data_IF_972348221001
#
_entry.id   IF_972348221001
#
_cell.length_a   1.000
_cell.length_b   1.000
_cell.length_c   1.000
_cell.angle_alpha   90.00
_cell.angle_beta   90.00
_cell.angle_gamma   90.00
#
_symmetry.space_group_name_H-M   'P 1'
#
loop_
_entity.id
_entity.type
_entity.pdbx_description
1 polymer ?
#
# COMPACT_ATOMS: atom_id res chain seq x y z
N UNK A 1 -10.59 -14.91 1.50
CA UNK A 1 -10.18 -13.53 1.33
C UNK A 1 -9.61 -12.82 -0.26
N UNK A 2 -9.65 -11.77 -0.82
CA UNK A 2 -9.45 -11.28 -1.95
C UNK A 2 -7.71 -11.28 -1.77
N UNK A 3 -6.69 -11.47 -2.56
CA UNK A 3 -5.28 -11.56 -2.68
C UNK A 3 -4.79 -10.09 -2.65
N UNK A 4 -3.88 -9.28 -2.30
CA UNK A 4 -3.65 -8.20 -2.44
C UNK A 4 -3.56 -7.86 -3.97
N UNK A 5 -3.89 -6.90 -4.58
CA UNK A 5 -3.70 -6.32 -6.02
C UNK A 5 -2.24 -5.80 -6.51
N UNK A 6 -1.81 -5.77 -7.78
CA UNK A 6 -0.52 -5.07 -7.97
C UNK A 6 -0.04 -3.88 -7.24
N UNK A 7 -1.24 -3.03 -8.12
CA UNK A 7 -1.29 -1.42 -7.56
C UNK A 7 -1.06 -1.39 -5.85
N UNK A 8 -1.66 -2.04 -5.29
CA UNK A 8 -2.05 -2.22 -3.48
C UNK A 8 -0.24 -2.34 -3.16
N UNK A 9 0.17 -3.63 -3.94
CA UNK A 9 1.89 -3.97 -3.58
C UNK A 9 2.48 -2.55 -3.77
N UNK A 10 2.29 -2.24 -4.73
CA UNK A 10 3.41 -1.57 -5.52
C UNK A 10 3.00 0.33 -4.16
N UNK A 11 1.39 0.14 -3.76
CA UNK A 11 1.28 1.52 -3.04
C UNK A 11 2.67 0.74 -1.15
N UNK A 12 2.31 -0.86 -1.42
CA UNK A 12 3.10 -1.07 0.08
C UNK A 12 4.64 -1.24 0.31
N UNK A 13 5.08 -1.35 -1.01
CA UNK A 13 6.18 -1.55 -1.22
C UNK A 13 7.14 -0.16 -1.55
N UNK A 14 6.35 0.88 -1.88
CA UNK A 14 6.80 2.30 -1.92
C UNK A 14 6.56 2.67 -0.32
N UNK A 15 5.87 2.57 0.63
CA UNK A 15 5.29 2.63 1.95
C UNK A 15 6.77 2.27 2.55
N UNK A 16 6.88 1.05 2.53
CA UNK A 16 8.17 0.19 2.96
C UNK A 16 10.03 1.39 2.31
N UNK A 17 10.00 1.71 1.49
CA UNK A 17 11.14 1.92 0.71
C UNK A 17 11.41 3.10 1.42
N UNK A 18 9.94 3.97 1.34
CA UNK A 18 10.45 5.39 2.22
C UNK A 18 10.87 5.38 3.40
N UNK A 19 10.29 4.65 4.49
CA UNK A 19 10.13 3.98 5.26
C UNK A 19 12.30 3.89 5.61
N UNK A 20 12.34 2.68 4.54
CA UNK A 20 13.87 2.30 4.92
C UNK A 20 14.39 3.44 4.51
N UNK A 21 14.36 4.52 3.74
CA UNK A 21 15.34 5.32 3.18
C UNK A 21 15.07 7.01 3.83
N UNK A 22 13.94 7.06 4.69
CA UNK A 22 13.60 8.48 5.11
C UNK A 22 13.89 8.10 6.43
N UNK A 23 13.56 7.00 7.58
CA UNK A 23 13.05 6.76 8.62
C UNK A 23 12.36 7.53 9.21
N UNK A 24 11.22 7.67 8.88
CA UNK A 24 10.25 8.16 9.16
C UNK A 24 8.73 7.54 8.23
N UNK A 25 7.55 7.82 8.92
CA UNK A 25 6.25 7.54 7.99
C UNK A 25 6.10 8.46 7.23
N UNK A 26 6.20 7.69 5.75
CA UNK A 26 6.00 8.99 4.70
C UNK A 26 4.23 9.49 4.62
N UNK A 27 4.09 10.77 4.01
CA UNK A 27 2.91 11.02 3.71
C UNK A 27 2.23 10.49 2.33
N UNK A 28 0.89 10.92 2.35
CA UNK A 28 -0.14 10.62 0.68
C UNK A 28 0.74 10.97 -0.24
N UNK A 29 1.32 12.18 -0.04
CA UNK A 29 1.82 12.73 -1.28
C UNK A 29 3.56 12.03 -1.61
N UNK A 30 4.32 11.49 -0.61
CA UNK A 30 5.28 11.09 -0.79
C UNK A 30 5.05 9.16 -1.16
N UNK A 31 4.11 8.94 -1.11
CA UNK A 31 3.47 7.71 -1.40
C UNK A 31 3.16 7.97 -2.67
N UNK A 32 2.43 8.72 -3.07
CA UNK A 32 1.67 9.26 -4.65
C UNK A 32 3.01 9.01 -5.62
N UNK A 33 4.32 9.93 -4.74
CA UNK A 33 5.72 9.65 -5.40
C UNK A 33 6.29 8.75 -6.02
N UNK A 34 6.63 7.94 -4.83
CA UNK A 34 7.22 6.96 -5.03
C UNK A 34 6.43 6.14 -5.67
N UNK A 35 5.40 5.57 -5.63
CA UNK A 35 4.35 4.85 -6.24
C UNK A 35 3.75 5.25 -8.07
N UNK A 36 4.11 6.50 -8.18
CA UNK A 36 3.94 6.62 -9.41
C UNK A 36 1.88 7.28 -9.66
N UNK A 37 1.69 7.10 -8.79
CA UNK A 37 -0.28 7.49 -8.56
C UNK A 37 -0.37 9.32 -8.99
N UNK A 38 -1.10 9.32 -9.84
CA UNK A 38 -1.20 10.77 -10.47
C UNK A 38 -2.07 11.42 -9.11
N UNK A 39 -2.85 10.70 -7.94
CA UNK A 39 -4.34 10.91 -7.39
C UNK A 39 -3.94 10.35 -6.11
N UNK A 40 -3.86 11.76 -4.53
CA UNK A 40 -3.99 11.21 -3.56
C UNK A 40 -5.18 10.32 -3.67
N UNK A 41 -6.01 10.83 -3.83
CA UNK A 41 -7.45 9.97 -3.59
C UNK A 41 -7.25 8.19 -4.01
N UNK A 42 -6.58 8.01 -4.80
CA UNK A 42 -6.54 6.66 -5.49
C UNK A 42 -5.23 5.52 -4.58
N UNK A 43 -4.39 6.51 -3.71
CA UNK A 43 -3.53 6.18 -2.91
C UNK A 43 -4.28 5.62 -1.66
N UNK A 44 -4.99 6.93 -1.24
CA UNK A 44 -5.82 6.68 0.06
C UNK A 44 -6.89 5.59 0.35
N UNK A 45 -7.57 5.41 -1.47
CA UNK A 45 -8.29 4.20 -1.37
C UNK A 45 -7.52 2.92 -1.21
N UNK A 46 -6.41 2.82 -1.74
CA UNK A 46 -5.26 1.41 -1.57
C UNK A 46 -4.92 1.07 -0.45
N UNK A 47 -4.22 2.72 0.29
CA UNK A 47 -4.45 2.17 2.10
C UNK A 47 -5.58 1.78 2.62
N UNK A 48 -6.65 2.06 2.77
CA UNK A 48 -7.58 1.61 3.31
C UNK A 48 -7.99 0.36 3.51
N UNK A 49 -7.93 -0.13 1.67
CA UNK A 49 -7.95 -1.57 1.44
C UNK A 49 -6.67 -2.15 2.23
N UNK A 50 -5.11 -2.12 2.27
CA UNK A 50 -4.61 -2.55 3.08
C UNK A 50 -4.29 -2.45 4.80
N UNK A 51 -5.32 -1.73 5.40
CA UNK A 51 -5.92 -1.15 6.58
C UNK A 51 -6.74 -2.46 6.93
N UNK A 52 -7.52 -2.45 6.28
CA UNK A 52 -8.64 -3.35 6.31
C UNK A 52 -8.52 -4.88 6.07
N UNK A 53 -7.62 -4.90 5.61
CA UNK A 53 -6.35 -5.94 5.13
C UNK A 53 -5.52 -6.48 6.19
N UNK A 54 -5.04 -5.66 6.93
CA UNK A 54 -4.48 -5.25 8.55
C UNK A 54 -2.70 -5.89 8.17
N UNK A 55 -2.35 -4.84 6.81
CA UNK A 55 -1.18 -4.94 7.01
C UNK A 55 -0.66 -3.52 7.31
N UNK A 56 -1.25 -2.36 7.08
CA UNK A 56 -1.11 -1.13 7.71
C UNK A 56 -1.81 -1.03 8.42
N UNK A 57 -1.46 -0.02 9.52
CA UNK A 57 -2.62 1.28 10.02
C UNK A 57 -2.00 2.43 10.14
N UNK A 58 -2.91 3.51 10.62
CA UNK A 58 -2.58 4.66 10.96
C UNK A 58 -3.74 5.74 11.27
N UNK A 59 -3.56 6.46 12.19
CA UNK A 59 -4.64 7.50 12.61
C UNK A 59 -5.53 8.76 11.86
N UNK A 60 -6.30 8.54 11.48
CA UNK A 60 -7.15 9.46 10.60
C UNK A 60 -7.04 10.82 10.72
N UNK A 61 -6.47 11.65 10.28
CA UNK A 61 -6.60 13.02 10.20
C UNK A 61 -5.11 13.26 10.76
N UNK A 62 -4.40 12.30 10.98
CA UNK A 62 -3.11 12.66 11.80
C UNK A 62 -1.90 12.19 10.37
N UNK A 63 -0.77 13.54 10.34
CA UNK A 63 -0.01 13.16 9.40
C UNK A 63 1.26 12.32 9.94
N UNK A 64 1.80 11.18 9.44
CA UNK A 64 3.10 10.61 10.14
C UNK A 64 2.67 9.54 10.78
N UNK A 65 1.72 9.20 11.00
CA UNK A 65 1.01 7.74 11.63
C UNK A 65 1.58 6.75 11.23
N UNK A 66 1.65 6.38 9.86
CA UNK A 66 1.30 5.55 9.01
C UNK A 66 2.40 4.31 9.05
N UNK A 67 1.70 2.89 9.79
CA UNK A 67 2.71 2.20 9.97
C UNK A 67 2.45 0.56 9.61
N UNK A 68 3.72 -0.02 9.23
CA UNK A 68 3.09 -1.38 8.60
C UNK A 68 3.34 -2.29 10.13
N UNK A 69 2.22 -3.13 10.22
CA UNK A 69 1.57 -4.00 11.34
C UNK A 69 2.15 -5.23 10.66
N UNK A 70 1.83 -5.75 9.42
CA UNK A 70 2.60 -7.09 9.08
C UNK A 70 2.67 -6.99 7.25
N UNK A 71 4.06 -7.97 7.37
CA UNK A 71 4.75 -8.37 6.05
C UNK A 71 3.90 -9.03 5.07
N UNK A 72 4.14 -8.60 3.99
CA UNK A 72 3.06 -9.31 2.69
C UNK A 72 4.01 -10.59 2.27
N UNK A 73 3.36 -11.48 2.81
CA UNK A 73 3.97 -13.20 2.60
C UNK A 73 3.99 -13.87 1.06
N UNK A 74 4.90 -14.51 0.37
CA UNK A 74 4.90 -14.76 -1.00
C UNK A 74 3.30 -15.46 -1.73
N UNK A 75 2.86 -16.13 -0.18
CA UNK A 75 1.33 -16.10 -0.87
C UNK A 75 0.25 -15.47 -0.79
N UNK A 76 0.46 -14.49 -0.39
CA UNK A 76 -0.18 -13.00 -0.88
C UNK A 76 0.13 -12.10 -1.89
N UNK A 77 1.32 -12.25 -2.52
CA UNK A 77 1.95 -12.16 -3.72
C UNK A 77 1.74 -12.88 -4.68
N UNK A 78 1.31 -14.39 -4.79
CA UNK A 78 1.11 -15.61 -5.72
C UNK A 78 -0.52 -15.16 -5.82
N UNK A 79 -1.09 -14.84 -5.09
CA UNK A 79 -2.55 -14.74 -5.41
C UNK A 79 -2.75 -13.26 -6.41
N UNK A 80 -1.84 -12.81 -6.94
CA UNK A 80 -2.00 -11.58 -7.70
C UNK A 80 -2.15 -11.93 -9.46
N UNK A 81 -1.44 -13.38 -9.74
CA UNK A 81 -1.37 -13.73 -11.02
C UNK A 81 -2.74 -13.72 -11.49
N UNK A 82 -3.58 -14.72 -10.22
CA UNK A 82 -5.11 -15.53 -10.94
C UNK A 82 -6.35 -14.60 -11.50
N UNK A 83 -6.01 -12.96 -10.84
CA UNK A 83 -7.45 -12.69 -11.38
C UNK A 83 -7.34 -11.17 -12.09
N UNK A 84 -6.14 -11.07 -13.08
CA UNK A 84 -5.98 -10.09 -14.13
C UNK A 84 -6.03 -10.27 -14.93
N UNK A 85 -5.89 -11.57 -15.39
CA UNK A 85 -6.04 -11.77 -16.71
C UNK A 85 -7.52 -12.11 -17.21
N UNK A 86 -8.55 -10.96 -16.70
CA UNK A 86 -9.78 -10.96 -17.52
C UNK A 86 -10.22 -9.34 -17.22
N UNK A 87 -9.57 -8.67 -17.26
CA UNK A 87 -9.86 -7.00 -17.29
C UNK A 87 -9.23 -5.82 -18.26
N UNK A 88 -9.34 -6.30 -19.61
CA UNK A 88 -9.18 -5.33 -20.84
C UNK A 88 -10.61 -5.42 -21.38
#
# INVERSE_FOLDING_TARGET
MKGLTRAQLNVFDALLTNIRRRNYAPSIEEICLVSGHKSKSTVHRHLKILKVAGYIQWEEGKTRTLKVIKSVSEGDRQRLSLKYEYAN
#
